data_IF_562603963606
#
_entry.id   IF_562603963606
#
_cell.length_a   1.000
_cell.length_b   1.000
_cell.length_c   1.000
_cell.angle_alpha   90.00
_cell.angle_beta   90.00
_cell.angle_gamma   90.00
#
_symmetry.space_group_name_H-M   'P 1'
#
loop_
_entity.id
_entity.type
_entity.pdbx_description
1 polymer ?
#
# COMPACT_ATOMS: atom_id res chain seq x y z
N UNK A 1 10.53 -18.32 9.40
CA UNK A 1 10.41 -18.36 8.06
C UNK A 1 9.66 -16.68 7.91
N UNK A 2 9.79 -15.66 7.54
CA UNK A 2 9.20 -14.71 7.62
C UNK A 2 8.37 -14.75 6.39
N UNK A 3 6.91 -14.35 6.96
CA UNK A 3 6.00 -14.31 5.43
C UNK A 3 6.00 -13.24 4.75
N UNK A 4 5.73 -13.89 3.53
CA UNK A 4 6.37 -13.20 2.36
C UNK A 4 5.05 -12.05 2.46
N UNK A 5 4.18 -11.73 3.24
CA UNK A 5 3.41 -10.71 3.67
C UNK A 5 4.11 -9.79 4.08
N UNK A 6 4.96 -9.93 5.41
CA UNK A 6 5.56 -9.06 6.43
C UNK A 6 6.81 -8.60 5.60
N UNK A 7 7.57 -9.25 4.51
CA UNK A 7 8.60 -8.77 3.96
C UNK A 7 8.36 -7.50 2.72
N UNK A 8 7.05 -8.09 1.69
CA UNK A 8 6.15 -6.81 1.42
C UNK A 8 6.13 -5.73 1.88
N UNK A 9 5.40 -5.90 3.28
CA UNK A 9 4.97 -5.10 4.16
C UNK A 9 6.30 -3.65 4.38
N UNK A 10 7.17 -4.48 4.72
CA UNK A 10 8.88 -3.79 4.94
C UNK A 10 9.42 -3.04 4.13
N UNK A 11 9.65 -3.59 2.64
CA UNK A 11 10.07 -3.34 1.79
C UNK A 11 9.17 -1.51 1.46
N UNK A 12 7.86 -1.40 1.59
CA UNK A 12 6.86 -0.65 1.23
C UNK A 12 7.27 0.29 2.17
N UNK A 13 7.28 0.42 3.04
CA UNK A 13 7.67 0.93 4.44
C UNK A 13 8.99 1.40 4.53
N UNK A 14 9.66 0.63 3.81
CA UNK A 14 11.44 1.44 3.83
C UNK A 14 11.48 1.95 2.60
N UNK A 15 10.55 1.49 1.16
CA UNK A 15 10.74 3.00 0.39
C UNK A 15 9.85 4.19 0.20
N UNK A 16 8.92 3.96 1.13
CA UNK A 16 8.10 5.57 1.75
C UNK A 16 9.17 6.36 2.45
N UNK A 17 9.69 5.47 3.63
CA UNK A 17 10.61 6.52 4.16
C UNK A 17 11.80 6.89 3.34
N UNK A 18 12.07 6.08 2.72
CA UNK A 18 13.31 7.10 1.89
C UNK A 18 13.11 7.62 0.58
N UNK A 19 11.57 8.12 0.29
CA UNK A 19 10.70 8.52 -0.91
C UNK A 19 11.48 7.87 -2.13
N UNK A 20 11.65 7.06 -2.30
CA UNK A 20 12.32 5.76 -3.57
C UNK A 20 10.96 5.83 -4.00
N UNK A 21 10.47 6.71 -4.83
CA UNK A 21 9.03 6.87 -5.57
C UNK A 21 9.29 5.57 -6.92
N UNK A 22 10.38 5.52 -7.40
CA UNK A 22 10.16 5.03 -8.93
C UNK A 22 10.33 3.13 -8.53
N UNK A 23 10.83 3.21 -7.50
CA UNK A 23 10.60 1.67 -6.99
C UNK A 23 9.65 1.13 -6.76
N UNK A 24 8.92 2.21 -5.67
CA UNK A 24 7.58 2.23 -4.77
C UNK A 24 6.37 2.16 -5.81
N UNK A 25 6.63 3.10 -6.88
CA UNK A 25 5.26 2.51 -8.17
C UNK A 25 5.87 1.41 -8.63
N UNK A 26 6.72 0.96 -9.08
CA UNK A 26 6.85 -0.78 -9.83
C UNK A 26 6.27 -1.66 -8.75
N UNK A 27 6.70 -1.58 -7.19
CA UNK A 27 6.32 -2.97 -6.41
C UNK A 27 4.52 -2.66 -5.98
N UNK A 28 3.71 -1.38 -6.06
CA UNK A 28 2.64 -0.96 -5.81
C UNK A 28 1.86 -1.81 -7.35
N UNK A 29 2.15 -1.46 -8.22
CA UNK A 29 1.59 -1.86 -9.66
C UNK A 29 1.31 -3.45 -9.70
N UNK A 30 2.41 -4.21 -9.29
CA UNK A 30 2.80 -5.22 -9.20
C UNK A 30 2.10 -6.73 -8.23
N UNK A 31 1.69 -5.63 -6.75
CA UNK A 31 0.85 -5.54 -5.56
C UNK A 31 -0.40 -5.86 -6.30
N UNK A 32 -1.34 -7.47 -5.10
CA UNK A 32 -2.57 -7.02 -5.77
C UNK A 32 -3.13 -6.50 -4.41
N UNK A 33 -4.34 -6.11 -5.03
CA UNK A 33 -5.35 -4.42 -3.49
C UNK A 33 -5.22 -5.24 -2.71
N UNK A 34 -5.30 -6.96 -2.41
CA UNK A 34 -5.86 -7.31 -1.17
C UNK A 34 -4.61 -7.63 -0.33
N UNK A 35 -2.95 -7.74 -0.80
CA UNK A 35 -1.83 -7.56 -0.20
C UNK A 35 -1.36 -6.15 0.14
N UNK A 36 -2.44 -5.28 -0.78
CA UNK A 36 -2.05 -3.35 -0.74
C UNK A 36 -2.73 -3.16 0.93
N UNK A 37 -3.80 -3.92 1.07
CA UNK A 37 -4.80 -3.08 2.02
C UNK A 37 -4.05 -3.53 3.40
N UNK A 38 -3.52 -4.77 3.44
CA UNK A 38 -2.51 -5.11 4.53
C UNK A 38 -1.87 -4.09 4.89
N UNK A 39 -1.11 -4.35 3.77
CA UNK A 39 0.11 -2.81 3.93
C UNK A 39 -0.66 -1.48 4.52
N UNK A 40 -1.81 -0.71 3.80
CA UNK A 40 -2.09 0.42 3.76
C UNK A 40 -2.42 0.59 5.23
N UNK A 41 -3.29 -0.66 5.86
CA UNK A 41 -3.85 -0.10 7.57
C UNK A 41 -2.37 0.19 8.49
N UNK A 42 -1.74 -0.41 8.23
CA UNK A 42 -0.03 -0.15 9.01
C UNK A 42 0.65 1.02 8.74
N UNK A 43 0.23 1.87 7.91
CA UNK A 43 0.83 3.12 7.52
C UNK A 43 0.17 4.13 8.36
N UNK A 44 0.76 5.02 8.34
CA UNK A 44 0.48 6.17 9.04
C UNK A 44 -0.48 7.35 7.57
N UNK A 45 -1.43 7.82 8.30
CA UNK A 45 -2.21 8.87 6.85
C UNK A 45 -1.51 9.50 5.82
N UNK A 46 -0.49 10.04 5.72
CA UNK A 46 0.97 10.77 5.25
C UNK A 46 1.01 9.95 4.15
N UNK A 47 1.63 8.21 4.72
CA UNK A 47 2.19 7.50 3.97
C UNK A 47 0.77 6.82 3.38
N UNK A 48 -0.17 6.57 3.77
CA UNK A 48 -1.49 6.22 2.84
C UNK A 48 -1.49 6.80 2.06
N UNK A 49 -1.54 8.05 2.07
CA UNK A 49 -2.13 9.45 0.83
C UNK A 49 -1.02 9.08 -0.07
N UNK A 50 0.59 9.08 0.24
CA UNK A 50 1.43 8.67 -0.77
C UNK A 50 1.30 7.35 -1.22
N UNK A 51 1.05 6.47 -0.73
CA UNK A 51 0.84 4.86 -1.07
C UNK A 51 -0.32 5.30 -2.60
N UNK A 52 -1.63 5.32 -2.25
CA UNK A 52 -2.43 5.36 -3.04
C UNK A 52 -2.20 6.64 -4.29
N UNK A 53 -1.19 7.73 -3.94
CA UNK A 53 -1.32 8.30 -5.20
C UNK A 53 -0.72 8.05 -6.30
N UNK A 54 0.38 6.62 -5.61
CA UNK A 54 1.21 6.00 -6.49
C UNK A 54 0.06 5.01 -7.26
N UNK A 55 -1.23 4.60 -7.06
CA UNK A 55 -1.57 3.21 -7.91
C UNK A 55 -2.21 4.20 -8.68
N UNK A 56 -2.02 3.66 -9.76
CA UNK A 56 -2.64 4.53 -11.50
C UNK A 56 -3.45 3.88 -11.86
N UNK A 57 -4.04 2.46 -11.60
CA UNK A 57 -5.00 1.52 -12.12
C UNK A 57 -6.45 2.01 -11.29
N UNK A 58 -7.26 2.54 -12.20
CA UNK A 58 -8.41 2.82 -11.11
C UNK A 58 -9.11 1.39 -10.90
N UNK A 59 -9.27 0.53 -11.02
CA UNK A 59 -9.82 -0.90 -11.13
C UNK A 59 -8.90 -1.16 -9.67
N UNK A 60 -7.51 -1.53 -9.64
CA UNK A 60 -6.51 -1.39 -8.54
C UNK A 60 -6.84 -0.53 -7.16
N UNK A 61 -7.41 0.35 -7.60
CA UNK A 61 -7.99 1.58 -6.44
C UNK A 61 -8.89 1.13 -6.05
N UNK A 62 -10.08 1.08 -6.92
CA UNK A 62 -11.41 0.06 -6.50
C UNK A 62 -11.54 -0.52 -5.43
N UNK A 63 -11.13 -1.91 -5.93
CA UNK A 63 -10.51 -3.13 -4.94
C UNK A 63 -9.76 -2.86 -4.10
N UNK A 64 -8.74 -2.08 -3.53
CA UNK A 64 -8.18 -1.57 -2.65
C UNK A 64 -9.32 -0.94 -1.87
N UNK A 65 -9.98 -0.32 -2.08
CA UNK A 65 -10.88 0.58 -1.51
C UNK A 65 -11.71 0.03 -0.96
N UNK A 66 -12.84 -1.35 -1.45
CA UNK A 66 -13.81 -2.01 -0.60
C UNK A 66 -12.92 -3.47 0.09
N UNK A 67 -12.02 -3.14 0.17
CA UNK A 67 -11.00 -4.41 1.51
C UNK A 67 -10.47 -3.70 2.75
N UNK A 68 -10.81 -1.94 2.39
CA UNK A 68 -10.46 -1.66 3.65
C UNK A 68 -11.14 -1.60 4.55
N UNK A 69 -11.51 -1.57 6.18
CA UNK A 69 -11.81 -0.94 7.28
C UNK A 69 -12.71 0.00 7.37
N UNK A 70 -13.52 0.01 7.66
CA UNK A 70 -14.42 1.27 7.62
C UNK A 70 -13.97 2.84 8.92
N UNK A 71 -13.03 1.67 10.13
CA UNK A 71 -12.42 2.98 10.66
C UNK A 71 -11.33 3.32 9.63
N UNK A 72 -10.18 2.64 8.95
CA UNK A 72 -9.41 3.18 8.32
C UNK A 72 -10.09 4.67 6.94
N UNK A 73 -11.33 4.23 6.28
CA UNK A 73 -12.02 4.87 5.51
C UNK A 73 -12.61 6.29 6.11
N UNK A 74 -12.48 6.61 7.67
CA UNK A 74 -13.48 7.47 8.42
C UNK A 74 -12.22 8.43 8.87
N UNK A 75 -11.12 7.88 8.90
CA UNK A 75 -9.69 8.56 9.86
C UNK A 75 -9.24 9.54 8.77
#
# INVERSE_FOLDING_TARGET
>A
MADRNTILMESIKRLLRRNALSHLRKIVAKTHAADLSRVFNSLSLTEQHKLFSLIEDIEQKGVLFSELEEDTLLS
#
